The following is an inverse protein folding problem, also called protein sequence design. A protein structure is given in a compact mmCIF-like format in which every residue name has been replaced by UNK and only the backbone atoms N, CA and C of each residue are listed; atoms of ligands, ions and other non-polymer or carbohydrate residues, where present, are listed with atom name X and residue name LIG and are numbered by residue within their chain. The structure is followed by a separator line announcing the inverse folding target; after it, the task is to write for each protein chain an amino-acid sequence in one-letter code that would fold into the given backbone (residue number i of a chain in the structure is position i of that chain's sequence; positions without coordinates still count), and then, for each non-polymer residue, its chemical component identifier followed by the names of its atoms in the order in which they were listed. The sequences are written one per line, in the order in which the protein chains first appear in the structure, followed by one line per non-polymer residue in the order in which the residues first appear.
data_IF_992084333326
#
_entry.id   IF_992084333326
#
_cell.length_a   1.000
_cell.length_b   1.000
_cell.length_c   1.000
_cell.angle_alpha   90.00
_cell.angle_beta   90.00
_cell.angle_gamma   90.00
#
_symmetry.space_group_name_H-M   'P 1'
#
loop_
_entity.id
_entity.type
_entity.pdbx_description
1 polymer ?
#
# COMPACT_ATOMS: atom_id res chain seq x y z
N UNK A 1 -13.37 -5.84 10.82
CA UNK A 1 -14.08 -4.50 10.63
C UNK A 1 -14.66 -4.29 9.47
N UNK A 2 -15.45 -3.32 8.97
CA UNK A 2 -16.23 -2.97 8.41
C UNK A 2 -15.69 -1.63 7.84
N UNK A 3 -14.83 -1.21 6.97
CA UNK A 3 -14.37 0.13 6.70
C UNK A 3 -15.62 1.12 6.65
N UNK A 4 -16.70 1.25 6.27
CA UNK A 4 -17.47 2.21 6.58
C UNK A 4 -18.29 2.04 7.92
N UNK A 5 -18.55 1.03 8.62
CA UNK A 5 -19.30 0.59 9.79
C UNK A 5 -20.24 -0.40 9.25
N UNK A 6 -21.47 -0.61 9.96
CA UNK A 6 -22.10 -1.79 9.93
C UNK A 6 -23.52 -0.66 9.74
N UNK A 7 -23.90 -1.13 8.47
CA UNK A 7 -25.88 -0.01 8.28
C UNK A 7 -26.57 -0.92 8.88
N UNK A 8 -27.02 -1.94 9.90
CA UNK A 8 -27.65 -2.37 11.15
C UNK A 8 -27.35 -1.23 12.27
N UNK A 9 -26.35 -0.66 12.55
CA UNK A 9 -26.24 0.32 13.77
C UNK A 9 -26.20 1.90 13.57
N UNK A 10 -26.70 1.99 12.10
CA UNK A 10 -26.74 3.35 11.64
C UNK A 10 -28.09 3.80 12.43
N UNK A 11 -29.27 2.84 12.66
CA UNK A 11 -30.66 3.58 13.22
C UNK A 11 -30.23 3.80 14.65
N UNK A 12 -29.42 2.94 15.27
CA UNK A 12 -29.01 3.32 16.80
C UNK A 12 -27.87 4.67 17.34
N UNK A 13 -27.34 5.30 16.04
CA UNK A 13 -27.14 6.63 16.36
C UNK A 13 -27.82 7.57 16.69
N UNK A 14 -27.35 8.25 17.92
CA UNK A 14 -28.03 9.42 18.31
C UNK A 14 -27.17 10.85 18.05
N UNK A 15 -27.46 12.20 17.88
CA UNK A 15 -27.01 13.14 18.20
C UNK A 15 -25.65 13.26 19.28
N UNK A 16 -26.37 12.63 20.29
CA UNK A 16 -25.48 12.86 21.69
C UNK A 16 -24.11 12.01 21.48
N UNK A 17 -24.49 10.95 21.31
CA UNK A 17 -23.61 9.64 20.66
C UNK A 17 -22.29 10.48 19.42
N UNK A 18 -22.76 11.08 18.51
CA UNK A 18 -21.89 11.61 17.51
C UNK A 18 -21.20 12.65 17.82
N UNK A 19 -21.66 13.60 19.19
CA UNK A 19 -21.20 14.91 19.48
C UNK A 19 -20.25 14.08 20.45
N UNK A 20 -20.17 12.91 21.24
CA UNK A 20 -19.20 12.84 22.00
C UNK A 20 -18.45 12.37 21.26
N UNK A 21 -18.40 11.56 20.37
CA UNK A 21 -17.34 10.73 19.78
C UNK A 21 -16.51 12.03 19.10
N UNK A 22 -17.52 12.94 18.36
CA UNK A 22 -16.59 14.13 18.03
C UNK A 22 -15.74 14.84 18.82
N UNK A 23 -15.95 14.72 19.95
CA UNK A 23 -15.34 15.55 21.10
C UNK A 23 -14.18 14.71 21.28
N UNK A 24 -14.57 13.79 21.53
CA UNK A 24 -13.16 12.57 21.75
C UNK A 24 -12.47 12.32 20.79
N UNK A 25 -12.51 12.56 19.74
CA UNK A 25 -11.57 12.25 18.36
C UNK A 25 -10.57 13.78 18.50
N UNK A 26 -11.65 14.63 18.69
CA UNK A 26 -10.92 16.29 18.53
C UNK A 26 -9.80 16.15 19.92
N UNK A 27 -10.42 15.20 21.13
CA UNK A 27 -9.30 15.71 22.23
C UNK A 27 -8.50 14.46 22.33
N UNK A 28 -8.26 13.50 21.49
CA UNK A 28 -7.32 12.14 21.20
C UNK A 28 -6.68 11.71 20.29
N UNK A 29 -7.04 12.38 19.23
CA UNK A 29 -6.58 12.25 18.05
C UNK A 29 -5.31 12.73 17.60
N UNK A 30 -4.45 11.97 17.18
CA UNK A 30 -3.46 12.65 16.14
C UNK A 30 -3.75 13.40 15.23
N UNK A 31 -3.37 14.68 15.35
CA UNK A 31 -3.76 15.79 14.44
C UNK A 31 -1.98 16.60 13.75
N UNK A 32 -2.08 16.40 12.06
CA UNK A 32 -1.00 16.72 11.95
C UNK A 32 -2.16 17.39 10.62
N UNK A 33 -1.51 18.90 9.94
CA UNK A 33 -1.75 20.02 9.34
C UNK A 33 -0.95 20.31 8.61
N UNK A 34 -1.60 20.27 7.17
CA UNK A 34 -0.23 20.48 6.09
C UNK A 34 -1.10 21.91 5.50
N UNK A 35 0.07 22.54 5.47
CA UNK A 35 -0.44 24.29 4.77
C UNK A 35 0.57 23.90 3.41
N UNK A 36 0.07 24.70 2.76
CA UNK A 36 0.77 24.59 1.06
C UNK A 36 0.07 25.99 0.18
N UNK A 37 0.69 26.93 0.18
CA UNK A 37 0.77 28.16 -0.15
C UNK A 37 1.49 28.92 -0.54
N UNK A 38 1.11 30.27 -0.42
CA UNK A 38 1.85 31.72 -0.88
C UNK A 38 2.46 32.16 0.56
N UNK A 39 2.04 31.91 1.34
CA UNK A 39 1.70 32.47 3.07
C UNK A 39 1.91 31.87 4.49
N UNK A 40 2.74 30.69 3.89
CA UNK A 40 2.53 29.70 4.68
C UNK A 40 2.69 29.73 6.36
N UNK A 41 3.63 30.84 6.65
CA UNK A 41 3.83 31.03 8.19
C UNK A 41 2.14 32.01 8.58
N UNK A 42 1.60 32.86 8.12
CA UNK A 42 0.70 33.51 8.38
C UNK A 42 -0.42 32.61 8.69
N UNK A 43 -0.66 31.35 7.98
CA UNK A 43 -1.48 30.73 7.31
C UNK A 43 -1.21 29.62 8.97
N UNK A 44 -0.15 29.28 9.23
CA UNK A 44 0.47 28.33 10.51
C UNK A 44 0.01 29.31 11.73
N UNK A 45 0.73 30.55 11.91
CA UNK A 45 0.04 31.46 13.45
C UNK A 45 -1.05 31.35 13.33
N UNK A 46 -2.13 31.40 12.32
CA UNK A 46 -3.64 31.60 12.91
C UNK A 46 -4.30 30.23 12.94
N UNK A 47 -3.48 29.47 12.50
CA UNK A 47 -4.28 27.86 13.00
C UNK A 47 -3.39 27.51 14.35
N UNK A 48 -2.05 27.77 14.57
CA UNK A 48 -1.69 27.61 16.15
C UNK A 48 -3.09 28.18 17.15
N UNK A 49 -3.06 29.38 16.43
CA UNK A 49 -3.53 30.01 17.57
C UNK A 49 -4.93 29.68 17.88
N UNK A 50 -5.06 29.62 16.29
CA UNK A 50 -7.34 28.95 16.29
C UNK A 50 -7.17 27.37 17.57
N UNK A 51 -6.15 26.62 17.35
CA UNK A 51 -5.59 25.40 17.90
C UNK A 51 -5.69 25.44 19.78
N UNK A 52 -4.64 26.52 20.06
CA UNK A 52 -4.19 26.71 21.30
C UNK A 52 -5.65 26.49 22.32
N UNK A 53 -6.41 26.95 22.10
CA UNK A 53 -7.78 26.65 22.82
C UNK A 53 -8.63 25.21 23.24
N UNK A 54 -7.78 24.23 22.61
CA UNK A 54 -7.98 22.60 22.57
C UNK A 54 -7.61 22.02 23.32
N UNK A 55 -8.72 21.50 24.23
CA UNK A 55 -8.10 20.24 25.51
C UNK A 55 -7.24 19.55 24.62
N UNK A 56 -6.09 18.91 24.44
CA UNK A 56 -5.52 17.66 23.82
C UNK A 56 -5.31 17.02 24.60
N UNK A 57 -5.23 15.70 24.60
CA UNK A 57 -4.64 14.70 25.01
C UNK A 57 -4.19 13.56 24.32
N UNK A 58 -3.23 13.85 23.04
CA UNK A 58 -3.21 12.36 21.85
C UNK A 58 -2.98 11.27 22.55
N UNK A 59 -3.63 10.35 22.28
CA UNK A 59 -3.22 8.73 21.95
C UNK A 59 -2.13 8.45 21.30
N UNK A 60 -1.15 8.11 22.00
CA UNK A 60 -0.15 7.39 21.08
C UNK A 60 -0.78 5.99 20.21
N UNK A 61 -0.75 6.04 18.66
CA UNK A 61 -1.30 4.93 18.50
C UNK A 61 -0.43 4.04 17.83
N UNK A 62 -0.11 2.62 18.48
CA UNK A 62 0.90 1.84 17.93
C UNK A 62 1.14 1.66 16.72
N UNK A 63 1.77 1.61 15.61
CA UNK A 63 1.93 1.51 14.46
C UNK A 63 1.94 -0.50 14.58
N UNK A 64 0.59 -0.49 14.12
CA UNK A 64 0.50 -2.45 13.97
C UNK A 64 1.40 -2.89 12.52
N UNK A 65 3.13 -3.17 13.00
CA UNK A 65 3.22 -4.41 12.19
C UNK A 65 2.61 -5.32 11.86
N UNK A 66 2.43 -6.16 10.65
CA UNK A 66 2.13 -7.01 10.49
C UNK A 66 3.11 -8.14 10.76
N UNK A 67 2.95 -8.92 11.37
CA UNK A 67 4.11 -10.41 11.50
C UNK A 67 3.66 -11.75 10.64
N UNK A 68 4.44 -12.35 10.30
CA UNK A 68 4.46 -13.35 8.99
C UNK A 68 3.48 -14.57 10.11
N UNK A 69 2.25 -15.00 9.66
CA UNK A 69 1.59 -16.23 9.85
C UNK A 69 2.42 -17.34 10.16
N UNK A 70 2.54 -18.59 11.32
CA UNK A 70 3.20 -19.67 10.81
C UNK A 70 2.89 -20.28 9.61
N UNK A 71 1.63 -20.55 9.18
CA UNK A 71 1.34 -20.86 7.63
C UNK A 71 0.42 -20.12 7.71
N UNK A 72 0.37 -19.85 6.11
CA UNK A 72 -0.08 -18.84 5.56
C UNK A 72 -1.98 -19.08 5.62
N UNK A 73 -2.69 -18.83 6.08
CA UNK A 73 -4.57 -18.79 5.80
C UNK A 73 -4.80 -18.42 4.10
N UNK A 74 -6.12 -19.16 4.21
CA UNK A 74 -6.94 -19.24 2.67
C UNK A 74 -8.20 -18.55 3.52
N UNK A 75 -8.57 -17.72 2.70
CA UNK A 75 -10.45 -17.29 2.82
C UNK A 75 -11.19 -17.47 1.40
N UNK A 76 -12.29 -18.06 1.47
CA UNK A 76 -13.02 -17.92 0.03
C UNK A 76 -14.55 -17.07 0.36
N UNK A 77 -14.06 -15.82 -0.22
CA UNK A 77 -15.73 -15.66 -0.06
C UNK A 77 -17.07 -15.91 -1.37
N UNK A 78 -17.63 -16.17 -1.32
CA UNK A 78 -19.18 -16.33 -2.36
C UNK A 78 -19.76 -15.36 -2.73
N UNK A 79 -19.33 -14.46 -3.59
CA UNK A 79 -20.77 -13.33 -4.10
C UNK A 79 -21.16 -13.38 -5.62
N UNK A 80 -22.21 -13.00 -5.52
CA UNK A 80 -22.86 -12.67 -7.22
C UNK A 80 -22.29 -11.76 -8.20
N UNK A 81 -20.91 -11.95 -8.28
CA UNK A 81 -20.06 -11.14 -8.96
C UNK A 81 -19.70 -12.09 -10.07
N UNK A 82 -19.78 -11.43 -11.45
CA UNK A 82 -19.31 -11.89 -12.92
C UNK A 82 -17.51 -12.31 -12.63
N UNK A 83 -16.95 -10.98 -12.10
CA UNK A 83 -15.56 -10.90 -11.86
C UNK A 83 -14.93 -11.31 -10.06
N UNK A 84 -14.22 -12.60 -10.15
CA UNK A 84 -13.33 -13.07 -8.92
C UNK A 84 -12.10 -12.01 -8.85
N UNK A 85 -11.71 -11.79 -7.25
CA UNK A 85 -10.67 -11.36 -7.13
C UNK A 85 -9.47 -12.16 -6.43
N UNK A 86 -8.45 -11.43 -6.74
CA UNK A 86 -7.32 -12.48 -5.72
C UNK A 86 -6.39 -11.54 -5.10
N UNK A 87 -6.28 -11.66 -3.99
CA UNK A 87 -6.16 -10.75 -2.96
C UNK A 87 -4.79 -11.78 -1.81
N UNK A 88 -3.22 -11.39 -1.99
CA UNK A 88 -2.27 -11.53 -1.48
C UNK A 88 -1.40 -11.02 -0.91
N UNK A 89 -1.54 -11.36 0.44
CA UNK A 89 -0.62 -10.64 1.86
C UNK A 89 0.34 -11.23 2.07
N UNK A 90 1.95 -10.31 1.85
CA UNK A 90 2.91 -10.86 1.97
C UNK A 90 3.27 -9.94 3.74
N UNK A 91 4.04 -10.30 4.50
CA UNK A 91 4.35 -9.61 5.31
C UNK A 91 5.76 -10.32 5.50
N UNK A 92 6.73 -9.26 5.94
CA UNK A 92 8.29 -9.30 6.38
C UNK A 92 8.54 -9.85 8.18
N UNK A 93 9.38 -10.66 8.17
CA UNK A 93 9.27 -10.91 9.63
C UNK A 93 9.82 -10.29 10.71
N UNK A 94 10.34 -8.99 10.23
CA UNK A 94 10.82 -7.53 10.52
C UNK A 94 9.97 -6.43 10.20
N UNK A 95 10.10 -5.27 10.72
CA UNK A 95 9.69 -3.79 10.10
C UNK A 95 11.03 -4.11 9.42
N UNK A 96 10.89 -3.08 8.10
CA UNK A 96 12.30 -2.85 7.09
C UNK A 96 12.65 -1.28 7.99
N UNK A 97 13.96 -1.19 7.83
CA UNK A 97 14.44 -0.06 8.29
C UNK A 97 14.85 1.22 7.37
N UNK A 98 14.61 1.93 7.48
CA UNK A 98 14.19 3.50 7.17
C UNK A 98 15.31 3.30 5.72
N UNK A 99 16.92 3.03 5.60
CA UNK A 99 17.60 2.95 4.57
C UNK A 99 17.31 1.44 3.37
N UNK A 100 16.43 0.33 3.98
CA UNK A 100 15.33 -0.17 3.34
C UNK A 100 14.36 0.41 2.04
N UNK A 101 13.82 1.30 2.18
CA UNK A 101 12.71 1.76 1.83
C UNK A 101 12.82 1.94 0.06
N UNK A 102 14.05 2.43 -0.45
CA UNK A 102 13.84 2.92 -1.54
C UNK A 102 14.37 1.69 -2.08
N UNK A 103 15.07 0.28 -1.68
CA UNK A 103 14.94 -0.64 -2.57
C UNK A 103 14.10 -1.30 -2.11
N UNK A 104 12.95 -1.20 -1.05
CA UNK A 104 11.46 -1.70 -1.10
C UNK A 104 10.67 -1.37 -2.09
N UNK A 105 10.57 -0.08 -2.30
CA UNK A 105 10.32 0.47 -3.21
C UNK A 105 10.64 0.48 -4.81
N UNK A 106 11.81 0.23 -5.60
CA UNK A 106 12.21 -0.34 -6.55
C UNK A 106 11.62 -1.81 -6.53
N UNK A 107 11.52 -2.95 -5.91
CA UNK A 107 11.48 -3.93 -5.44
C UNK A 107 10.25 -4.60 -6.20
N UNK A 108 9.07 -3.40 -5.19
CA UNK A 108 7.58 -3.79 -5.39
C UNK A 108 6.81 -2.86 -6.75
N UNK A 109 7.68 -1.93 -7.34
CA UNK A 109 7.62 -1.53 -8.65
C UNK A 109 8.19 -2.35 -9.79
N UNK A 110 9.48 -3.37 -9.72
CA UNK A 110 9.62 -3.97 -10.27
C UNK A 110 8.80 -5.61 -10.36
N UNK A 111 8.01 -5.81 -9.44
CA UNK A 111 6.97 -6.73 -9.14
C UNK A 111 5.76 -6.84 -9.54
N UNK A 112 5.31 -5.62 -9.48
CA UNK A 112 3.91 -5.03 -9.76
C UNK A 112 3.94 -3.71 -10.02
N UNK A 113 4.39 -2.66 -9.71
CA UNK A 113 3.90 -1.48 -10.01
C UNK A 113 3.90 -0.50 -11.07
N UNK A 114 4.56 -1.50 -12.27
CA UNK A 114 4.41 -0.37 -13.03
C UNK A 114 3.96 -1.36 -14.41
N UNK A 115 3.68 -1.22 -15.82
CA UNK A 115 3.17 -1.58 -16.78
C UNK A 115 4.27 -2.38 -17.52
N UNK A 116 5.50 -2.42 -16.91
CA UNK A 116 6.55 -3.72 -17.63
C UNK A 116 7.04 -4.08 -16.47
N UNK A 117 6.33 -4.21 -15.25
CA UNK A 117 6.31 -4.93 -13.77
C UNK A 117 5.94 -6.61 -14.08
N UNK A 118 6.85 -7.25 -13.48
CA UNK A 118 7.04 -8.54 -13.99
C UNK A 118 5.68 -9.27 -13.95
N UNK A 119 4.52 -8.87 -13.00
CA UNK A 119 2.91 -9.91 -12.72
C UNK A 119 2.84 -8.81 -13.86
N UNK A 120 2.45 -7.80 -14.12
CA UNK A 120 1.73 -7.23 -15.86
C UNK A 120 2.54 -7.80 -16.99
N UNK A 121 3.45 -8.07 -16.82
CA UNK A 121 4.13 -8.85 -18.21
C UNK A 121 3.96 -10.42 -18.29
N UNK A 122 4.06 -10.76 -17.08
CA UNK A 122 4.24 -12.32 -17.52
C UNK A 122 2.63 -12.62 -17.26
N UNK A 123 1.98 -12.63 -15.99
CA UNK A 123 0.76 -12.82 -15.62
C UNK A 123 -0.59 -12.56 -15.88
N UNK A 124 -0.69 -11.40 -16.27
CA UNK A 124 -1.50 -10.56 -17.39
C UNK A 124 -1.61 -10.46 -18.88
N UNK A 125 -0.27 -10.30 -19.33
CA UNK A 125 -0.17 -9.89 -20.39
C UNK A 125 0.18 -11.53 -21.22
N UNK A 126 1.21 -12.10 -21.17
CA UNK A 126 1.70 -13.21 -21.78
C UNK A 126 0.53 -14.73 -21.18
N UNK A 127 -0.32 -14.73 -20.06
CA UNK A 127 -0.72 -15.52 -19.67
C UNK A 127 -2.07 -15.62 -19.88
N UNK A 128 -2.76 -14.33 -19.81
CA UNK A 128 -3.88 -13.83 -19.89
C UNK A 128 -4.60 -14.61 -18.52
N UNK A 129 -4.15 -14.69 -17.46
CA UNK A 129 -4.84 -14.66 -16.20
C UNK A 129 -5.37 -14.13 -15.57
N UNK A 130 -5.15 -12.87 -16.17
CA UNK A 130 -5.72 -11.88 -15.05
C UNK A 130 -6.47 -10.53 -16.12
N UNK A 131 -7.18 -10.02 -15.65
CA UNK A 131 -7.58 -8.09 -16.27
C UNK A 131 -6.71 -7.24 -15.72
N UNK A 132 -6.27 -7.97 -14.17
CA UNK A 132 -5.09 -6.60 -13.48
C UNK A 132 -4.23 -8.04 -12.44
N UNK A 133 -2.74 -7.16 -12.69
CA UNK A 133 -2.35 -7.66 -11.45
C UNK A 133 -1.70 -6.81 -10.82
N UNK A 134 -0.98 -6.70 -10.30
CA UNK A 134 -0.52 -5.00 -9.45
C UNK A 134 -0.02 -5.50 -7.91
N UNK A 135 1.08 -5.02 -7.75
CA UNK A 135 1.95 -5.21 -6.79
C UNK A 135 1.85 -4.32 -5.44
N UNK A 136 1.65 -4.14 -4.10
CA UNK A 136 1.60 -2.56 -3.47
C UNK A 136 2.15 -2.52 -2.17
N UNK A 137 3.10 -1.53 -1.53
CA UNK A 137 3.34 -1.90 -0.26
C UNK A 137 2.88 -1.18 0.58
N UNK A 138 2.51 -1.14 1.95
CA UNK A 138 1.77 -0.40 3.02
C UNK A 138 2.70 -0.14 3.94
N UNK A 139 3.66 0.98 4.13
CA UNK A 139 4.63 1.27 5.13
C UNK A 139 4.14 1.08 6.75
N UNK A 140 2.89 1.39 6.87
CA UNK A 140 2.07 1.88 8.01
C UNK A 140 2.10 0.09 9.05
N UNK A 141 1.77 -0.81 7.74
CA UNK A 141 1.46 -2.11 8.45
C UNK A 141 2.54 -3.12 7.92
N UNK A 142 3.61 -3.01 6.89
CA UNK A 142 4.68 -3.22 6.94
C UNK A 142 4.39 -4.20 5.59
N UNK A 143 3.30 -4.65 4.99
CA UNK A 143 2.37 -5.66 3.95
C UNK A 143 2.55 -5.01 2.33
N UNK A 144 3.32 -6.03 2.09
CA UNK A 144 3.38 -6.19 0.46
C UNK A 144 1.50 -7.18 0.60
N UNK A 145 1.27 -6.60 -0.48
CA UNK A 145 -0.45 -6.65 -1.50
C UNK A 145 -0.17 -6.84 -3.05
N UNK A 146 -0.58 -8.50 -3.24
CA UNK A 146 -1.02 -8.60 -4.45
C UNK A 146 -2.14 -8.41 -4.61
N UNK A 147 -3.09 -7.80 -5.53
CA UNK A 147 -4.13 -8.02 -6.10
C UNK A 147 -4.24 -7.77 -7.66
N UNK A 148 -5.16 -8.52 -7.69
CA UNK A 148 -5.62 -8.99 -8.99
C UNK A 148 -6.83 -9.46 -9.37
N UNK A 149 -7.45 -8.90 -10.21
CA UNK A 149 -8.81 -9.16 -10.82
C UNK A 149 -9.10 -10.13 -12.10
N UNK A 150 -9.58 -11.37 -11.47
CA UNK A 150 -9.43 -12.56 -12.71
C UNK A 150 -10.60 -13.42 -12.71
N UNK A 151 -10.50 -14.26 -13.63
CA UNK A 151 -12.19 -15.23 -14.11
C UNK A 151 -11.60 -16.29 -12.78
N UNK A 152 -13.01 -16.37 -12.25
CA UNK A 152 -12.99 -17.69 -11.60
C UNK A 152 -12.24 -18.85 -11.65
N UNK A 153 -12.49 -19.54 -12.75
CA UNK A 153 -11.13 -20.51 -12.90
C UNK A 153 -10.15 -20.24 -13.09
N UNK A 154 -9.95 -18.74 -13.25
CA UNK A 154 -7.94 -18.68 -13.27
C UNK A 154 -7.61 -18.37 -12.27
N UNK A 155 -8.45 -18.40 -10.82
CA UNK A 155 -7.74 -17.82 -10.04
C UNK A 155 -6.57 -18.98 -9.25
N UNK A 156 -6.61 -19.69 -9.55
CA UNK A 156 -5.62 -21.08 -8.53
C UNK A 156 -4.08 -20.32 -9.67
N UNK A 157 -4.54 -21.06 -10.79
CA UNK A 157 -3.57 -20.25 -12.13
C UNK A 157 -2.93 -19.05 -12.11
N UNK A 158 -3.44 -18.31 -11.49
CA UNK A 158 -3.24 -17.09 -11.06
C UNK A 158 -2.45 -16.90 -9.99
N UNK A 159 -2.81 -17.33 -8.63
CA UNK A 159 -2.11 -17.66 -7.65
C UNK A 159 -0.64 -17.85 -7.88
N UNK A 160 -0.65 -19.13 -8.67
CA UNK A 160 0.36 -20.30 -8.53
C UNK A 160 1.72 -19.13 -9.34
N UNK A 161 1.14 -18.05 -10.69
CA UNK A 161 2.23 -18.02 -11.37
C UNK A 161 2.34 -16.40 -10.56
N UNK A 162 1.49 -15.90 -9.81
CA UNK A 162 2.42 -14.55 -9.01
C UNK A 162 3.28 -14.79 -8.22
N UNK A 163 3.02 -16.55 -7.40
CA UNK A 163 4.35 -16.86 -6.14
C UNK A 163 5.19 -17.63 -6.94
N UNK A 164 5.22 -17.56 -8.24
CA UNK A 164 6.50 -17.85 -9.36
C UNK A 164 7.50 -16.54 -9.48
N UNK A 165 6.86 -15.99 -9.58
CA UNK A 165 7.50 -14.54 -9.81
C UNK A 165 7.81 -13.61 -8.81
N UNK A 166 7.37 -13.84 -7.84
CA UNK A 166 7.96 -13.53 -6.78
C UNK A 166 9.44 -14.43 -6.18
N UNK A 167 9.05 -15.56 -6.48
CA UNK A 167 9.96 -16.68 -6.39
C UNK A 167 11.32 -16.43 -7.33
N UNK A 168 10.70 -15.92 -8.50
CA UNK A 168 12.13 -15.94 -9.68
C UNK A 168 12.54 -14.53 -9.48
N UNK A 169 12.11 -13.49 -9.04
CA UNK A 169 12.72 -12.20 -8.67
C UNK A 169 13.65 -12.17 -7.36
N UNK A 170 13.20 -13.70 -5.92
CA UNK A 170 13.90 -13.22 -4.83
C UNK A 170 15.13 -14.40 -5.15
N UNK A 171 14.75 -15.65 -6.15
CA UNK A 171 16.75 -16.25 -6.34
C UNK A 171 16.76 -16.11 -7.68
N UNK A 172 16.49 -15.52 -8.99
CA UNK A 172 17.08 -14.79 -10.19
C UNK A 172 17.78 -14.07 -10.56
N UNK A 173 17.93 -13.95 -11.72
CA UNK A 173 18.63 -12.78 -12.02
C UNK A 173 17.52 -11.61 -11.87
N UNK A 174 18.21 -10.16 -11.99
CA UNK A 174 17.38 -8.97 -12.38
C UNK A 174 17.68 -8.59 -13.36
N UNK A 175 17.55 -8.67 -14.67
CA UNK A 175 18.23 -8.07 -15.93
C UNK A 175 18.24 -6.68 -15.76
N UNK A 176 19.59 -6.44 -16.40
CA UNK A 176 19.98 -4.77 -16.13
C UNK A 176 19.14 -3.60 -16.99
N UNK A 177 18.19 -3.99 -17.89
CA UNK A 177 17.21 -3.44 -18.66
C UNK A 177 15.71 -3.02 -18.16
N UNK A 178 15.62 -4.32 -16.96
CA UNK A 178 14.68 -4.16 -16.48
C UNK A 178 14.78 -3.46 -15.38
N UNK A 179 16.07 -3.47 -14.45
CA UNK A 179 15.73 -2.58 -13.50
C UNK A 179 15.71 -1.10 -13.67
N UNK A 180 16.86 -0.87 -14.70
CA UNK A 180 16.63 0.49 -15.46
C UNK A 180 15.30 1.18 -15.65
N UNK A 181 15.00 0.16 -16.24
CA UNK A 181 13.06 0.52 -17.10
C UNK A 181 12.06 0.99 -15.86
N UNK A 182 11.91 0.40 -15.01
CA UNK A 182 11.96 0.43 -13.22
C UNK A 182 12.15 1.51 -12.58
N UNK A 183 13.43 1.60 -12.51
CA UNK A 183 14.30 2.87 -12.16
C UNK A 183 13.33 4.26 -12.52
N UNK A 184 13.51 4.32 -14.21
CA UNK A 184 13.28 5.30 -14.57
C UNK A 184 11.84 6.08 -14.73
N UNK A 185 11.00 4.72 -14.31
CA UNK A 185 9.37 4.75 -14.74
C UNK A 185 9.03 5.44 -12.96
N UNK A 186 9.88 5.06 -12.01
CA UNK A 186 9.80 5.80 -10.58
C UNK A 186 10.08 6.86 -10.24
N UNK A 187 11.15 7.32 -10.87
CA UNK A 187 11.85 8.53 -11.25
C UNK A 187 11.09 9.49 -11.85
N UNK A 188 10.41 9.07 -12.84
CA UNK A 188 9.27 9.76 -13.68
C UNK A 188 8.09 10.47 -12.45
N UNK A 189 7.67 9.33 -11.94
CA UNK A 189 6.47 9.33 -10.53
C UNK A 189 6.67 10.11 -9.69
N UNK A 190 8.17 10.65 -9.66
CA UNK A 190 8.87 11.28 -8.07
C UNK A 190 8.85 12.99 -8.66
N UNK A 191 9.56 12.49 -9.97
CA UNK A 191 9.23 13.91 -10.46
C UNK A 191 7.68 15.22 -11.07
N UNK A 192 7.03 13.77 -11.13
CA UNK A 192 5.77 14.25 -10.99
C UNK A 192 4.93 15.18 -9.61
N UNK A 193 5.30 14.41 -8.64
CA UNK A 193 4.57 14.90 -7.08
C UNK A 193 4.54 16.23 -6.94
N UNK A 194 5.46 17.05 -7.71
CA UNK A 194 4.82 18.80 -7.60
C UNK A 194 4.40 19.50 -8.33
N UNK A 195 3.69 18.46 -9.73
CA UNK A 195 2.59 19.05 -10.15
C UNK A 195 1.39 19.13 -9.72
N UNK A 196 1.06 18.88 -8.42
CA UNK A 196 0.11 19.64 -7.82
C UNK A 196 0.01 19.34 -6.70
N UNK A 197 -0.72 20.52 -5.88
CA UNK A 197 -0.72 20.64 -4.44
C UNK A 197 -1.22 19.31 -3.82
N UNK A 198 -1.89 18.35 -3.98
CA UNK A 198 -2.49 17.14 -3.54
C UNK A 198 -1.21 16.19 -3.71
N UNK A 199 -0.93 15.98 -4.86
CA UNK A 199 0.47 15.41 -4.96
C UNK A 199 1.47 15.31 -4.06
N UNK A 200 1.65 17.01 -3.50
CA UNK A 200 2.77 17.43 -2.49
C UNK A 200 2.46 17.08 -1.24
N UNK A 201 0.72 17.47 -0.79
CA UNK A 201 0.38 16.92 0.62
C UNK A 201 0.38 15.42 0.68
N UNK A 202 0.09 14.79 -0.53
CA UNK A 202 0.13 13.30 0.04
C UNK A 202 1.70 12.78 -0.04
N UNK A 203 2.44 13.11 -0.37
CA UNK A 203 3.80 12.76 -0.07
C UNK A 203 4.36 13.04 0.78
N UNK A 204 4.13 14.50 1.41
CA UNK A 204 4.33 14.41 2.65
C UNK A 204 4.00 14.54 3.70
N UNK A 205 2.21 13.92 3.60
CA UNK A 205 1.51 13.02 4.75
C UNK A 205 2.46 11.75 4.71
N UNK A 206 2.30 10.70 3.49
CA UNK A 206 3.25 9.52 3.57
C UNK A 206 4.64 9.66 4.34
N UNK A 207 5.44 10.59 3.93
CA UNK A 207 6.90 10.52 4.30
C UNK A 207 6.84 11.01 6.19
N UNK A 208 5.55 11.64 6.44
CA UNK A 208 5.26 11.71 8.36
C UNK A 208 4.85 11.05 8.73
N UNK A 209 4.06 10.17 7.85
CA UNK A 209 3.12 8.60 8.78
C UNK A 209 4.45 7.67 8.62
N UNK A 210 5.62 7.88 7.96
CA UNK A 210 7.10 6.87 8.60
C UNK A 210 7.55 7.24 9.16
N UNK A 211 7.64 8.65 9.70
CA UNK A 211 8.76 9.42 10.33
C UNK A 211 9.77 9.83 9.48
N UNK A 212 9.71 9.88 8.51
CA UNK A 212 9.90 10.65 7.13
C UNK A 212 10.19 12.18 7.23
N UNK A 213 10.95 12.76 6.28
CA UNK A 213 10.95 14.27 5.91
C UNK A 213 11.26 14.21 4.01
N UNK A 214 11.38 13.01 3.37
CA UNK A 214 12.68 13.14 2.20
C UNK A 214 11.83 13.97 1.56
N UNK A 215 12.53 14.98 0.42
CA UNK A 215 11.89 15.46 -0.78
C UNK A 215 11.81 14.40 -1.59
N UNK A 216 10.86 14.20 -2.84
CA UNK A 216 11.03 13.34 -4.14
C UNK A 216 11.92 13.38 -4.72
N UNK A 217 12.98 13.89 -4.69
CA UNK A 217 14.62 14.18 -5.44
C UNK A 217 15.58 13.49 -4.62
N UNK A 218 15.17 13.62 -3.05
CA UNK A 218 16.20 12.68 -2.40
C UNK A 218 15.90 11.18 -2.76
N UNK A 219 14.81 11.12 -2.49
CA UNK A 219 14.20 9.51 -2.95
C UNK A 219 14.39 9.43 -4.32
N UNK A 220 14.51 10.01 -5.20
CA UNK A 220 14.99 9.67 -6.62
C UNK A 220 16.41 9.25 -6.63
N UNK A 221 17.43 10.23 -6.00
CA UNK A 221 18.89 9.49 -6.24
C UNK A 221 19.09 8.25 -5.50
N UNK A 222 18.49 8.02 -3.88
CA UNK A 222 18.09 6.77 -3.51
C UNK A 222 17.72 5.81 -4.32
N UNK A 223 17.21 5.71 -5.19
CA UNK A 223 16.61 4.97 -6.47
C UNK A 223 17.43 4.76 -7.04
N UNK A 224 18.59 5.13 -7.32
CA UNK A 224 19.26 5.23 -8.30
C UNK A 224 20.18 4.00 -8.18
N UNK A 225 20.86 4.45 -6.98
CA UNK A 225 21.92 3.29 -5.80
C UNK A 225 21.26 2.50 -5.73
N UNK A 226 19.90 2.05 -5.67
CA UNK A 226 19.01 0.44 -5.50
C UNK A 226 19.98 -0.39 -6.73
N UNK A 227 20.37 -1.35 -6.35
CA UNK A 227 21.22 -2.61 -6.97
C UNK A 227 20.38 -4.20 -7.30
N UNK A 228 20.29 -4.79 -7.75
CA UNK A 228 19.56 -5.90 -8.14
C UNK A 228 19.61 -6.97 -6.81
N UNK A 229 21.04 -6.94 -5.77
CA UNK A 229 20.85 -7.49 -4.97
C UNK A 229 20.06 -7.09 -3.78
N UNK A 230 19.96 -5.60 -4.09
CA UNK A 230 19.52 -4.85 -2.96
C UNK A 230 17.36 -5.24 -2.88
N UNK A 231 17.01 -5.70 -4.34
CA UNK A 231 15.92 -6.00 -4.86
C UNK A 231 15.66 -7.66 -4.08
N UNK A 232 16.86 -8.62 -4.56
CA UNK A 232 16.72 -9.57 -3.61
C UNK A 232 16.68 -9.78 -2.54
N UNK A 233 17.35 -9.18 -1.62
CA UNK A 233 17.13 -9.01 -0.71
C UNK A 233 15.65 -8.48 0.58
N UNK A 234 15.42 -7.48 -0.28
CA UNK A 234 14.31 -7.25 0.38
C UNK A 234 12.94 -8.12 0.13
N UNK A 235 12.86 -8.79 -1.07
CA UNK A 235 11.71 -9.18 -1.66
C UNK A 235 11.85 -11.02 -1.02
N UNK A 236 13.20 -11.18 -0.41
CA UNK A 236 13.20 -12.70 0.51
C UNK A 236 12.68 -12.73 1.77
N UNK A 237 12.62 -11.22 2.17
CA UNK A 237 11.86 -11.32 3.68
C UNK A 237 11.21 -11.57 3.39
N UNK A 238 10.01 -11.36 2.33
CA UNK A 238 8.33 -11.76 3.06
C UNK A 238 7.85 -12.81 2.57
N UNK A 239 6.80 -13.40 3.14
CA UNK A 239 6.31 -14.74 3.43
C UNK A 239 4.42 -14.45 3.59
N UNK A 240 4.21 -15.06 2.42
CA UNK A 240 2.62 -15.46 2.47
C UNK A 240 2.18 -15.68 3.70
N UNK A 241 0.78 -14.65 3.91
CA UNK A 241 0.52 -14.52 5.12
C UNK A 241 -0.91 -14.89 5.10
N UNK A 242 -1.60 -14.39 3.72
CA UNK A 242 -3.15 -14.50 3.50
C UNK A 242 -3.44 -14.64 2.16
N UNK A 243 -4.26 -15.50 2.22
CA UNK A 243 -4.54 -15.30 0.29
C UNK A 243 -5.90 -15.46 0.78
N UNK A 244 -6.45 -13.95 0.31
CA UNK A 244 -7.95 -14.09 -0.15
C UNK A 244 -8.55 -14.20 -1.44
N UNK A 245 -9.41 -14.96 -1.52
CA UNK A 245 -10.13 -15.13 -2.97
C UNK A 245 -11.37 -14.71 -3.35
N UNK A 246 -12.44 -13.80 -3.70
CA UNK A 246 -13.61 -13.89 -4.33
C UNK A 246 -14.16 -15.01 -5.45
N UNK A 247 -14.93 -15.69 -4.95
CA UNK A 247 -15.61 -16.63 -5.53
C UNK A 247 -16.80 -16.59 -6.19
N UNK A 248 -17.31 -16.91 -7.16
CA UNK A 248 -18.61 -16.98 -7.94
C UNK A 248 -19.75 -17.76 -6.79
N UNK A 249 -20.62 -17.51 -6.38
CA UNK A 249 -21.74 -18.30 -5.51
C UNK A 249 -22.13 -19.01 -6.38
N UNK A 250 -22.32 -20.05 -5.82
CA UNK A 250 -22.90 -21.58 -6.60
C UNK A 250 -24.17 -20.97 -6.61
N UNK A 251 -24.84 -21.31 -8.08
CA UNK A 251 -25.87 -21.09 -8.65
C UNK A 251 -26.54 -19.58 -8.75
N UNK A 252 -25.40 -18.80 -9.17
CA UNK A 252 -25.20 -17.38 -9.97
C UNK A 252 -25.22 -17.52 -11.43
N UNK A 253 -25.62 -18.60 -12.42
CA UNK A 253 -25.89 -18.25 -13.76
C UNK A 253 -27.23 -17.90 -14.31
N UNK A 254 -27.28 -16.31 -14.38
CA UNK A 254 -28.00 -15.84 -15.08
C UNK A 254 -27.68 -14.75 -15.94
#
# INVERSE_FOLDING_TARGET
IERNGYLDEVDGLTADAVTRAYARMVEQAQIEVFVLGADVDAVAQRLRTALSGLRRAPEELPAPIAMPAEEPRSFEEPLPTVQGKLCMLFTPGEPFAPQDLSALRVAVALLGGTPTSRLFQNVREKQSLCYYCAASYTSLTGALCVDSGVEHANAAAARESILKELAALCAGPVEDGELADTKRALKNQLAAVGDTLQGLEGWYFAERMRGADKAPEQVAAEVDAVTADDVRRVLSSFRLSVCYTLTKEAGADA
#
